data_IF_565793543073
#
_entry.id   IF_565793543073
#
_cell.length_a   1.000
_cell.length_b   1.000
_cell.length_c   1.000
_cell.angle_alpha   90.00
_cell.angle_beta   90.00
_cell.angle_gamma   90.00
#
_symmetry.space_group_name_H-M   'P 1'
#
loop_
_entity.id
_entity.type
_entity.pdbx_description
1 polymer ?
2 non-polymer ?
3 water ?
#
# COMPACT_ATOMS: atom_id res chain seq x y z
N UNK A 1 2.88 11.68 15.28
CA UNK A 1 1.86 12.04 14.30
C UNK A 1 0.73 11.01 14.17
N UNK A 2 -0.50 11.50 14.19
CA UNK A 2 -1.61 10.72 13.69
C UNK A 2 -1.82 11.20 12.27
N UNK A 3 -1.90 10.25 11.35
CA UNK A 3 -2.19 10.53 9.96
C UNK A 3 -3.54 9.86 9.64
N UNK A 4 -4.53 10.63 9.18
CA UNK A 4 -5.81 10.04 8.69
C UNK A 4 -5.63 9.67 7.21
N UNK A 5 -6.62 9.02 6.59
CA UNK A 5 -6.39 8.45 5.25
C UNK A 5 -7.31 9.04 4.16
N UNK A 6 -7.84 10.24 4.44
CA UNK A 6 -8.68 11.01 3.49
C UNK A 6 -7.88 11.45 2.26
N UNK A 7 -6.61 11.74 2.45
CA UNK A 7 -5.68 11.91 1.35
C UNK A 7 -4.55 10.91 1.48
N UNK A 8 -3.76 10.78 0.41
CA UNK A 8 -2.56 9.95 0.45
C UNK A 8 -1.63 10.35 1.60
N UNK A 9 -1.11 9.34 2.35
CA UNK A 9 -0.22 9.61 3.47
C UNK A 9 1.24 9.85 3.03
N UNK A 10 1.47 11.03 2.45
CA UNK A 10 2.76 11.42 1.89
C UNK A 10 3.56 12.05 3.01
N UNK A 11 4.84 11.72 3.09
CA UNK A 11 5.70 12.36 4.08
C UNK A 11 6.96 12.80 3.36
N UNK A 12 7.73 13.68 3.98
CA UNK A 12 9.02 14.09 3.41
C UNK A 12 10.13 13.17 3.88
N UNK A 13 11.01 12.75 2.97
CA UNK A 13 12.13 11.91 3.35
C UNK A 13 13.45 12.62 2.97
N UNK A 14 14.50 12.29 3.70
CA UNK A 14 15.84 12.64 3.26
C UNK A 14 16.66 11.35 3.08
N UNK A 15 17.18 11.15 1.88
CA UNK A 15 17.97 9.96 1.53
C UNK A 15 19.06 10.38 0.54
N UNK A 16 20.27 9.87 0.75
CA UNK A 16 21.41 10.25 -0.10
C UNK A 16 21.63 11.76 -0.23
N UNK A 17 21.29 12.52 0.82
CA UNK A 17 21.46 13.99 0.77
C UNK A 17 20.33 14.73 0.05
N UNK A 18 19.36 14.00 -0.47
CA UNK A 18 18.25 14.58 -1.25
C UNK A 18 16.95 14.54 -0.50
N UNK A 19 16.11 15.53 -0.75
CA UNK A 19 14.77 15.50 -0.19
C UNK A 19 13.74 15.01 -1.21
N UNK A 20 12.87 14.11 -0.77
CA UNK A 20 11.81 13.57 -1.63
C UNK A 20 10.52 13.42 -0.83
N UNK A 21 9.38 13.33 -1.51
CA UNK A 21 8.12 12.89 -0.84
C UNK A 21 7.91 11.43 -1.15
N UNK A 22 7.37 10.69 -0.18
CA UNK A 22 7.18 9.27 -0.32
C UNK A 22 5.87 8.89 0.36
N UNK A 23 5.26 7.82 -0.12
CA UNK A 23 4.00 7.36 0.41
C UNK A 23 4.22 6.29 1.49
N UNK A 24 3.62 6.50 2.67
CA UNK A 24 3.58 5.48 3.70
C UNK A 24 2.58 4.41 3.24
N UNK A 25 3.10 3.21 3.02
CA UNK A 25 2.38 2.20 2.22
C UNK A 25 2.35 0.88 2.98
N UNK A 26 1.30 0.66 3.77
CA UNK A 26 1.17 -0.58 4.55
C UNK A 26 1.03 -1.84 3.70
N UNK A 27 0.62 -1.64 2.46
CA UNK A 27 0.50 -2.74 1.51
C UNK A 27 1.77 -3.10 0.75
N UNK A 28 2.88 -2.40 1.02
CA UNK A 28 4.18 -2.68 0.40
C UNK A 28 5.12 -3.38 1.39
N UNK A 29 5.68 -4.55 1.04
CA UNK A 29 6.59 -5.26 1.94
C UNK A 29 7.90 -4.49 2.01
N UNK A 30 8.22 -3.81 0.90
CA UNK A 30 9.53 -3.21 0.61
C UNK A 30 9.41 -1.69 0.34
N UNK A 31 10.54 -1.02 0.44
CA UNK A 31 10.63 0.40 0.12
C UNK A 31 11.17 0.59 -1.30
N UNK A 32 10.46 1.35 -2.12
CA UNK A 32 10.84 1.48 -3.54
C UNK A 32 10.88 2.96 -3.93
N UNK A 33 12.07 3.41 -4.31
CA UNK A 33 12.29 4.78 -4.78
C UNK A 33 12.57 4.85 -6.25
N UNK A 34 12.12 5.97 -6.82
CA UNK A 34 12.47 6.35 -8.18
C UNK A 34 13.99 6.35 -8.36
N UNK A 35 14.41 6.26 -9.61
CA UNK A 35 15.83 6.33 -9.99
C UNK A 35 16.63 7.37 -9.21
N UNK A 36 17.71 6.90 -8.58
CA UNK A 36 18.67 7.75 -7.87
C UNK A 36 19.97 6.98 -7.58
N UNK A 37 21.07 7.72 -7.40
CA UNK A 37 22.39 7.14 -7.10
C UNK A 37 22.58 6.94 -5.59
N UNK A 38 23.27 5.87 -5.19
CA UNK A 38 23.28 5.44 -3.78
C UNK A 38 24.56 4.68 -3.37
N UNK A 39 24.99 4.79 -2.09
CA UNK A 39 26.26 4.19 -1.67
C UNK A 39 26.24 2.66 -1.59
N UNK A 40 27.41 2.06 -1.75
CA UNK A 40 27.58 0.61 -1.67
C UNK A 40 27.21 -0.12 -2.94
N UNK A 41 27.37 -1.44 -2.91
CA UNK A 41 27.00 -2.27 -4.03
C UNK A 41 25.52 -2.62 -3.89
N UNK A 42 24.93 -3.08 -4.99
CA UNK A 42 23.54 -3.49 -5.02
C UNK A 42 23.40 -4.87 -5.67
N UNK A 43 22.22 -5.47 -5.53
CA UNK A 43 21.92 -6.73 -6.22
C UNK A 43 20.64 -6.54 -7.04
N UNK A 44 20.57 -7.16 -8.23
CA UNK A 44 19.32 -7.06 -9.00
C UNK A 44 18.15 -7.73 -8.28
N UNK A 45 16.97 -7.12 -8.37
CA UNK A 45 15.76 -7.70 -7.79
C UNK A 45 14.58 -7.44 -8.71
N UNK A 46 13.65 -8.39 -8.76
CA UNK A 46 12.35 -8.22 -9.42
C UNK A 46 11.31 -8.06 -8.34
N UNK A 47 10.45 -7.06 -8.47
CA UNK A 47 9.32 -6.95 -7.56
C UNK A 47 8.02 -6.86 -8.34
N UNK A 48 6.98 -7.46 -7.79
CA UNK A 48 5.68 -7.52 -8.46
C UNK A 48 4.62 -6.74 -7.71
N UNK A 49 3.94 -5.86 -8.45
CA UNK A 49 2.80 -5.12 -7.92
C UNK A 49 1.57 -5.58 -8.67
N UNK A 50 0.55 -4.72 -8.68
CA UNK A 50 -0.59 -4.88 -9.59
C UNK A 50 -0.13 -4.45 -11.00
N UNK A 51 -0.46 -5.26 -11.99
CA UNK A 51 -0.04 -4.95 -13.35
C UNK A 51 1.20 -5.69 -13.83
N UNK A 52 1.95 -6.26 -12.89
CA UNK A 52 3.11 -7.06 -13.24
C UNK A 52 4.34 -6.69 -12.45
N UNK A 53 5.51 -6.87 -13.07
CA UNK A 53 6.78 -6.87 -12.39
C UNK A 53 7.69 -5.72 -12.83
N UNK A 54 8.52 -5.22 -11.93
CA UNK A 54 9.60 -4.33 -12.36
C UNK A 54 10.96 -4.76 -11.83
N UNK A 55 12.00 -4.43 -12.57
CA UNK A 55 13.37 -4.69 -12.13
C UNK A 55 13.85 -3.51 -11.32
N UNK A 56 14.51 -3.81 -10.21
CA UNK A 56 15.06 -2.80 -9.29
C UNK A 56 16.51 -3.12 -8.86
N UNK A 57 17.15 -2.17 -8.18
CA UNK A 57 18.45 -2.40 -7.61
C UNK A 57 18.24 -2.38 -6.11
N UNK A 58 18.71 -3.42 -5.43
CA UNK A 58 18.57 -3.52 -3.99
C UNK A 58 19.83 -3.03 -3.27
N UNK A 59 19.65 -2.02 -2.42
CA UNK A 59 20.73 -1.48 -1.59
C UNK A 59 20.40 -1.78 -0.14
N UNK A 60 21.34 -2.38 0.59
CA UNK A 60 21.11 -2.68 2.02
C UNK A 60 21.78 -1.63 2.89
N UNK A 61 21.29 -1.49 4.11
CA UNK A 61 21.90 -0.59 5.11
C UNK A 61 21.97 0.85 4.58
N UNK A 62 20.84 1.32 4.07
CA UNK A 62 20.74 2.67 3.54
C UNK A 62 20.05 3.53 4.60
N UNK A 63 20.63 4.68 4.89
CA UNK A 63 20.06 5.59 5.87
C UNK A 63 18.94 6.42 5.26
N UNK A 64 17.83 6.49 5.97
CA UNK A 64 16.72 7.25 5.49
C UNK A 64 16.11 8.03 6.66
N UNK A 65 15.73 9.27 6.39
CA UNK A 65 15.06 10.08 7.41
C UNK A 65 13.64 10.23 6.90
N UNK A 66 12.68 9.68 7.65
CA UNK A 66 11.28 9.69 7.24
C UNK A 66 10.54 10.53 8.26
N UNK A 67 9.91 11.62 7.80
CA UNK A 67 9.24 12.54 8.70
C UNK A 67 10.12 12.79 9.98
N UNK A 68 11.43 12.89 9.77
CA UNK A 68 12.36 13.27 10.86
C UNK A 68 12.81 12.12 11.76
N UNK A 69 12.42 10.91 11.40
CA UNK A 69 12.79 9.73 12.14
C UNK A 69 13.82 9.02 11.28
N UNK A 70 14.99 8.77 11.85
CA UNK A 70 16.02 7.98 11.17
C UNK A 70 15.68 6.48 11.22
N UNK A 71 15.90 5.83 10.08
CA UNK A 71 15.80 4.38 9.93
C UNK A 71 16.92 3.90 8.99
N UNK A 72 17.41 2.68 9.20
CA UNK A 72 18.39 2.11 8.28
C UNK A 72 17.84 0.81 7.72
N UNK A 73 17.90 0.65 6.40
CA UNK A 73 17.36 -0.57 5.85
C UNK A 73 17.55 -0.71 4.37
N UNK A 74 16.84 -1.70 3.83
CA UNK A 74 16.86 -1.99 2.41
C UNK A 74 15.96 -1.04 1.62
N UNK A 75 16.58 -0.43 0.63
CA UNK A 75 15.88 0.49 -0.23
C UNK A 75 16.03 -0.10 -1.65
N UNK A 76 14.90 -0.28 -2.32
CA UNK A 76 14.90 -0.67 -3.74
C UNK A 76 14.74 0.57 -4.64
N UNK A 77 15.53 0.63 -5.71
CA UNK A 77 15.50 1.77 -6.62
C UNK A 77 15.11 1.34 -8.03
N UNK A 78 14.12 1.99 -8.62
CA UNK A 78 13.75 1.65 -9.99
C UNK A 78 12.50 2.36 -10.45
N UNK A 79 11.92 1.90 -11.58
CA UNK A 79 10.88 2.69 -12.27
C UNK A 79 9.50 2.56 -11.60
N UNK A 80 9.38 3.14 -10.41
CA UNK A 80 8.12 3.24 -9.71
C UNK A 80 7.65 4.69 -9.95
N UNK A 81 6.34 4.89 -10.20
CA UNK A 81 5.85 6.26 -10.39
C UNK A 81 5.77 7.08 -9.09
N UNK A 82 5.99 6.43 -7.95
CA UNK A 82 5.83 7.08 -6.67
C UNK A 82 6.83 6.46 -5.71
N UNK A 83 7.47 7.30 -4.90
CA UNK A 83 8.34 6.77 -3.88
C UNK A 83 7.46 6.08 -2.83
N UNK A 84 7.82 4.86 -2.46
CA UNK A 84 7.03 4.08 -1.51
C UNK A 84 7.84 3.72 -0.29
N UNK A 85 7.41 4.14 0.90
CA UNK A 85 7.99 3.60 2.15
C UNK A 85 7.23 2.36 2.58
N UNK A 86 7.88 1.19 2.56
CA UNK A 86 7.17 -0.02 2.93
C UNK A 86 7.29 -0.35 4.40
N UNK A 87 6.73 -1.51 4.75
CA UNK A 87 6.68 -2.03 6.12
C UNK A 87 8.08 -2.19 6.72
N UNK A 88 9.05 -2.60 5.89
CA UNK A 88 10.41 -2.81 6.36
C UNK A 88 10.99 -1.58 7.08
N UNK A 89 10.65 -0.39 6.59
CA UNK A 89 11.10 0.86 7.22
C UNK A 89 10.08 1.44 8.23
N UNK A 90 8.78 1.26 7.94
CA UNK A 90 7.70 1.68 8.87
C UNK A 90 7.82 1.12 10.29
N UNK A 91 8.16 -0.17 10.39
CA UNK A 91 8.41 -0.78 11.69
C UNK A 91 9.50 -0.05 12.45
N UNK A 92 10.56 0.41 11.76
CA UNK A 92 11.66 1.12 12.42
C UNK A 92 11.30 2.48 13.01
N UNK A 93 10.29 3.13 12.45
CA UNK A 93 9.87 4.43 12.95
C UNK A 93 8.64 4.35 13.90
N UNK A 94 8.27 3.13 14.31
CA UNK A 94 7.21 2.91 15.31
C UNK A 94 5.80 3.09 14.75
N UNK A 95 5.67 2.89 13.44
CA UNK A 95 4.47 3.22 12.73
C UNK A 95 3.42 2.10 12.84
N UNK A 96 2.21 2.44 13.32
CA UNK A 96 1.09 1.48 13.45
C UNK A 96 -0.17 1.88 12.69
N UNK A 97 -1.01 0.89 12.37
CA UNK A 97 -2.41 1.13 11.98
C UNK A 97 -3.32 0.98 13.16
N UNK A 98 -4.34 1.83 13.23
CA UNK A 98 -5.24 1.91 14.38
C UNK A 98 -6.65 2.24 13.96
N UNK A 99 -7.61 1.68 14.69
CA UNK A 99 -9.04 1.97 14.54
C UNK A 99 -9.76 1.37 15.75
N UNK B 1 -8.57 -1.95 17.38
CA UNK B 1 -7.25 -2.57 17.49
C UNK B 1 -6.09 -1.70 16.99
N UNK B 2 -4.92 -1.95 17.56
CA UNK B 2 -3.69 -1.44 17.02
C UNK B 2 -3.11 -2.59 16.21
N UNK B 3 -2.65 -2.30 15.00
CA UNK B 3 -1.96 -3.29 14.19
C UNK B 3 -0.52 -2.80 13.90
N UNK B 4 0.47 -3.58 14.34
CA UNK B 4 1.89 -3.27 14.04
C UNK B 4 2.20 -3.84 12.65
N UNK B 5 3.36 -3.53 12.10
CA UNK B 5 3.59 -3.78 10.68
C UNK B 5 4.76 -4.73 10.41
N UNK B 6 5.12 -5.49 11.46
CA UNK B 6 6.10 -6.61 11.39
C UNK B 6 5.67 -7.70 10.43
N UNK B 7 4.36 -7.88 10.29
CA UNK B 7 3.78 -8.76 9.27
C UNK B 7 2.81 -7.96 8.43
N UNK B 8 2.39 -8.50 7.29
CA UNK B 8 1.31 -7.89 6.51
C UNK B 8 0.05 -7.71 7.36
N UNK B 9 -0.59 -6.52 7.29
CA UNK B 9 -1.84 -6.29 8.00
C UNK B 9 -3.09 -6.87 7.31
N UNK B 10 -3.23 -8.18 7.44
CA UNK B 10 -4.32 -8.97 6.85
C UNK B 10 -5.47 -8.99 7.83
N UNK B 11 -6.68 -8.78 7.33
CA UNK B 11 -7.87 -8.84 8.15
C UNK B 11 -8.89 -9.69 7.39
N UNK B 12 -9.86 -10.22 8.12
CA UNK B 12 -10.98 -10.93 7.50
C UNK B 12 -12.07 -9.98 7.04
N UNK B 13 -12.59 -10.20 5.82
CA UNK B 13 -13.73 -9.41 5.36
C UNK B 13 -14.91 -10.33 5.02
N UNK B 14 -16.13 -9.81 5.22
CA UNK B 14 -17.32 -10.42 4.65
C UNK B 14 -17.88 -9.45 3.58
N UNK B 15 -17.99 -9.97 2.35
CA UNK B 15 -18.51 -9.22 1.19
C UNK B 15 -19.33 -10.16 0.28
N UNK B 16 -20.53 -9.72 -0.07
CA UNK B 16 -21.48 -10.57 -0.81
C UNK B 16 -21.67 -11.98 -0.27
N UNK B 17 -21.80 -12.12 1.06
CA UNK B 17 -22.01 -13.43 1.69
C UNK B 17 -20.78 -14.32 1.84
N UNK B 18 -19.65 -13.89 1.29
CA UNK B 18 -18.39 -14.67 1.31
C UNK B 18 -17.38 -14.12 2.29
N UNK B 19 -16.58 -15.02 2.86
CA UNK B 19 -15.49 -14.59 3.73
C UNK B 19 -14.18 -14.63 2.97
N UNK B 20 -13.43 -13.55 3.06
CA UNK B 20 -12.08 -13.44 2.46
C UNK B 20 -11.11 -12.81 3.44
N UNK B 21 -9.84 -12.88 3.10
CA UNK B 21 -8.78 -12.13 3.78
C UNK B 21 -8.33 -11.03 2.83
N UNK B 22 -8.03 -9.86 3.40
CA UNK B 22 -7.74 -8.66 2.62
C UNK B 22 -6.62 -7.88 3.33
N UNK B 23 -5.82 -7.16 2.55
CA UNK B 23 -4.70 -6.40 3.08
C UNK B 23 -5.12 -4.93 3.27
N UNK B 24 -4.94 -4.42 4.51
CA UNK B 24 -5.11 -3.00 4.82
C UNK B 24 -3.94 -2.28 4.16
N UNK B 25 -4.26 -1.46 3.16
CA UNK B 25 -3.28 -0.95 2.23
C UNK B 25 -3.35 0.58 2.13
N UNK B 26 -2.54 1.26 2.94
CA UNK B 26 -2.55 2.74 2.94
C UNK B 26 -2.07 3.34 1.61
N UNK B 27 -1.37 2.54 0.82
CA UNK B 27 -0.85 2.98 -0.46
C UNK B 27 -1.78 2.80 -1.63
N UNK B 28 -2.97 2.23 -1.37
CA UNK B 28 -4.00 2.02 -2.39
C UNK B 28 -5.10 3.09 -2.25
N UNK B 29 -5.41 3.82 -3.32
CA UNK B 29 -6.48 4.82 -3.26
C UNK B 29 -7.79 4.05 -3.21
N UNK B 30 -7.78 2.85 -3.82
CA UNK B 30 -8.98 2.09 -4.09
C UNK B 30 -8.97 0.71 -3.40
N UNK B 31 -10.14 0.10 -3.35
CA UNK B 31 -10.29 -1.28 -2.88
C UNK B 31 -10.39 -2.27 -4.07
N UNK B 32 -9.55 -3.30 -4.08
CA UNK B 32 -9.44 -4.20 -5.23
C UNK B 32 -9.50 -5.66 -4.75
N UNK B 33 -10.55 -6.35 -5.17
CA UNK B 33 -10.73 -7.77 -4.87
C UNK B 33 -10.55 -8.63 -6.09
N UNK B 34 -10.04 -9.83 -5.83
CA UNK B 34 -9.99 -10.90 -6.80
C UNK B 34 -11.40 -11.14 -7.37
N UNK B 35 -11.44 -11.82 -8.52
CA UNK B 35 -12.69 -12.17 -9.19
C UNK B 35 -13.76 -12.75 -8.27
N UNK B 36 -14.91 -12.09 -8.25
CA UNK B 36 -16.11 -12.58 -7.57
C UNK B 36 -17.31 -11.90 -8.22
N UNK B 37 -18.49 -12.50 -8.14
CA UNK B 37 -19.67 -11.83 -8.69
C UNK B 37 -20.40 -11.01 -7.61
N UNK B 38 -20.98 -9.88 -8.01
CA UNK B 38 -21.46 -8.84 -7.07
C UNK B 38 -22.73 -8.12 -7.59
N UNK B 39 -23.56 -7.53 -6.69
CA UNK B 39 -24.85 -7.00 -7.17
C UNK B 39 -24.76 -5.63 -7.83
N UNK B 40 -25.72 -5.34 -8.70
CA UNK B 40 -25.78 -4.07 -9.42
C UNK B 40 -25.04 -4.10 -10.74
N UNK B 41 -25.17 -3.00 -11.48
CA UNK B 41 -24.42 -2.78 -12.69
C UNK B 41 -23.05 -2.26 -12.29
N UNK B 42 -22.10 -2.35 -13.21
CA UNK B 42 -20.74 -1.87 -13.00
C UNK B 42 -20.26 -1.08 -14.22
N UNK B 43 -19.10 -0.45 -14.08
CA UNK B 43 -18.42 0.19 -15.21
C UNK B 43 -16.98 -0.32 -15.32
N UNK B 44 -16.44 -0.38 -16.56
CA UNK B 44 -15.02 -0.73 -16.76
C UNK B 44 -14.10 0.29 -16.13
N UNK B 45 -13.00 -0.18 -15.54
CA UNK B 45 -11.93 0.70 -15.04
C UNK B 45 -10.56 0.07 -15.24
N UNK B 46 -9.58 0.92 -15.57
CA UNK B 46 -8.16 0.57 -15.61
C UNK B 46 -7.58 1.16 -14.35
N UNK B 47 -6.82 0.35 -13.62
CA UNK B 47 -6.06 0.87 -12.48
C UNK B 47 -4.58 0.55 -12.62
N UNK B 48 -3.74 1.52 -12.29
CA UNK B 48 -2.29 1.35 -12.39
C UNK B 48 -1.70 0.95 -11.05
N UNK B 49 -0.87 -0.10 -11.08
CA UNK B 49 -0.08 -0.48 -9.93
C UNK B 49 1.37 -0.19 -10.26
N UNK B 50 2.27 -0.98 -9.69
CA UNK B 50 3.70 -0.78 -9.89
C UNK B 50 4.23 -1.39 -11.20
N UNK B 51 3.68 -2.53 -11.60
CA UNK B 51 4.16 -3.21 -12.81
C UNK B 51 3.48 -2.79 -14.11
N UNK B 52 2.43 -1.99 -13.99
CA UNK B 52 1.59 -1.64 -15.12
C UNK B 52 0.13 -1.63 -14.72
N UNK B 53 -0.75 -1.91 -15.68
CA UNK B 53 -2.19 -1.71 -15.51
C UNK B 53 -3.00 -3.02 -15.52
N UNK B 54 -4.12 -3.03 -14.80
CA UNK B 54 -5.13 -4.09 -14.96
C UNK B 54 -6.53 -3.53 -15.27
N UNK B 55 -7.36 -4.32 -15.95
CA UNK B 55 -8.77 -3.98 -16.11
C UNK B 55 -9.59 -4.49 -14.94
N UNK B 56 -10.45 -3.63 -14.41
CA UNK B 56 -11.36 -4.01 -13.33
C UNK B 56 -12.85 -3.69 -13.60
N UNK B 57 -13.72 -4.17 -12.71
CA UNK B 57 -15.12 -3.82 -12.75
C UNK B 57 -15.37 -3.01 -11.51
N UNK B 58 -15.93 -1.82 -11.68
CA UNK B 58 -16.24 -0.93 -10.56
C UNK B 58 -17.69 -1.11 -10.09
N UNK B 59 -17.85 -1.52 -8.83
CA UNK B 59 -19.15 -1.58 -8.18
C UNK B 59 -19.22 -0.46 -7.14
N UNK B 60 -20.28 0.35 -7.18
CA UNK B 60 -20.50 1.39 -6.16
C UNK B 60 -21.49 0.92 -5.12
N UNK B 61 -21.41 1.50 -3.93
CA UNK B 61 -22.34 1.22 -2.83
C UNK B 61 -22.41 -0.29 -2.54
N UNK B 62 -21.23 -0.87 -2.34
CA UNK B 62 -21.12 -2.27 -1.92
C UNK B 62 -20.82 -2.31 -0.42
N UNK B 63 -21.59 -3.12 0.28
CA UNK B 63 -21.38 -3.42 1.69
C UNK B 63 -20.21 -4.35 1.90
N UNK B 64 -19.37 -3.96 2.83
CA UNK B 64 -18.26 -4.76 3.13
C UNK B 64 -18.10 -4.77 4.66
N UNK B 65 -17.79 -5.92 5.22
CA UNK B 65 -17.57 -5.95 6.65
C UNK B 65 -16.10 -6.28 6.89
N UNK B 66 -15.34 -5.27 7.36
CA UNK B 66 -13.88 -5.34 7.50
C UNK B 66 -13.53 -5.40 8.98
N UNK B 67 -12.98 -6.54 9.40
CA UNK B 67 -12.65 -6.80 10.81
C UNK B 67 -13.83 -6.44 11.79
N UNK B 68 -15.06 -6.72 11.37
CA UNK B 68 -16.24 -6.46 12.21
C UNK B 68 -16.87 -5.08 12.09
N UNK B 69 -16.37 -4.28 11.15
CA UNK B 69 -16.86 -2.92 10.95
C UNK B 69 -17.49 -2.87 9.58
N UNK B 70 -18.73 -2.42 9.52
CA UNK B 70 -19.41 -2.26 8.24
C UNK B 70 -18.98 -0.96 7.56
N UNK B 71 -18.85 -1.04 6.24
CA UNK B 71 -18.59 0.12 5.38
C UNK B 71 -19.29 -0.12 4.04
N UNK B 72 -19.75 0.96 3.41
CA UNK B 72 -20.33 0.87 2.09
C UNK B 72 -19.47 1.71 1.17
N UNK B 73 -19.06 1.16 0.04
CA UNK B 73 -18.20 1.94 -0.84
C UNK B 73 -17.99 1.25 -2.15
N UNK B 74 -17.12 1.86 -2.93
CA UNK B 74 -16.71 1.35 -4.22
C UNK B 74 -15.70 0.22 -4.08
N UNK B 75 -16.02 -0.88 -4.72
CA UNK B 75 -15.16 -2.03 -4.69
C UNK B 75 -14.87 -2.35 -6.17
N UNK B 76 -13.59 -2.46 -6.50
CA UNK B 76 -13.15 -2.89 -7.83
C UNK B 76 -12.82 -4.38 -7.81
N UNK B 77 -13.23 -5.09 -8.86
CA UNK B 77 -13.03 -6.54 -8.96
C UNK B 77 -12.22 -6.87 -10.21
N UNK B 78 -11.19 -7.70 -10.06
CA UNK B 78 -10.38 -8.09 -11.20
C UNK B 78 -9.13 -8.83 -10.77
N UNK B 79 -8.14 -8.93 -11.67
CA UNK B 79 -7.06 -9.89 -11.45
C UNK B 79 -5.91 -9.32 -10.59
N UNK B 80 -6.23 -9.01 -9.34
CA UNK B 80 -5.22 -8.68 -8.34
C UNK B 80 -4.90 -9.99 -7.61
N UNK B 81 -3.61 -10.26 -7.33
CA UNK B 81 -3.20 -11.46 -6.60
C UNK B 81 -3.50 -11.44 -5.09
N UNK B 82 -3.83 -10.27 -4.54
CA UNK B 82 -4.26 -10.22 -3.17
C UNK B 82 -5.44 -9.26 -3.05
N UNK B 83 -6.37 -9.54 -2.16
CA UNK B 83 -7.46 -8.60 -1.93
C UNK B 83 -6.88 -7.38 -1.18
N UNK B 84 -7.20 -6.18 -1.67
CA UNK B 84 -6.66 -4.93 -1.16
C UNK B 84 -7.76 -4.05 -0.62
N UNK B 85 -7.76 -3.72 0.67
CA UNK B 85 -8.67 -2.67 1.18
C UNK B 85 -7.96 -1.33 1.10
N UNK B 86 -8.46 -0.41 0.28
CA UNK B 86 -7.76 0.87 0.13
C UNK B 86 -8.30 1.95 1.05
N UNK B 87 -7.81 3.17 0.84
CA UNK B 87 -8.12 4.32 1.71
C UNK B 87 -9.62 4.66 1.68
N UNK B 88 -10.25 4.48 0.52
CA UNK B 88 -11.67 4.78 0.37
C UNK B 88 -12.55 4.07 1.41
N UNK B 89 -12.18 2.84 1.78
CA UNK B 89 -12.86 2.08 2.83
C UNK B 89 -12.25 2.22 4.25
N UNK B 90 -10.92 2.36 4.36
CA UNK B 90 -10.26 2.56 5.67
C UNK B 90 -10.72 3.81 6.42
N UNK B 91 -10.93 4.92 5.70
CA UNK B 91 -11.51 6.12 6.29
C UNK B 91 -12.85 5.80 6.94
N UNK B 92 -13.67 4.97 6.30
CA UNK B 92 -14.99 4.60 6.84
C UNK B 92 -14.97 3.79 8.14
N UNK B 93 -13.88 3.08 8.38
CA UNK B 93 -13.77 2.30 9.60
C UNK B 93 -12.90 2.99 10.66
N UNK B 94 -12.59 4.28 10.43
CA UNK B 94 -11.82 5.11 11.38
C UNK B 94 -10.35 4.71 11.52
N UNK B 95 -9.78 4.20 10.43
CA UNK B 95 -8.45 3.66 10.43
C UNK B 95 -7.41 4.77 10.22
N UNK B 96 -6.43 4.86 11.13
CA UNK B 96 -5.32 5.84 11.09
C UNK B 96 -3.92 5.20 11.08
N UNK B 97 -2.92 5.92 10.53
CA UNK B 97 -1.48 5.63 10.76
C UNK B 97 -0.92 6.47 11.89
N UNK B 98 -0.10 5.86 12.74
CA UNK B 98 0.37 6.51 13.94
C UNK B 98 1.82 6.15 14.21
N UNK B 99 2.57 7.10 14.75
CA UNK B 99 3.94 6.88 15.21
C UNK B 99 4.39 8.00 16.13
X LIG C 1 1.90 2.37 -5.57
X LIG C 1 0.83 2.93 -6.50
X LIG C 1 1.42 3.57 -7.76
X LIG C 1 2.54 2.76 -8.43
X LIG C 1 3.53 2.20 -7.41
X LIG C 1 2.82 1.40 -6.32
X LIG C 1 0.21 0.79 -4.66
X LIG C 1 -0.82 1.35 -5.55
X LIG C 1 -0.18 1.84 -6.84
X LIG C 1 1.28 1.73 -4.32
X LIG C 1 -1.83 0.32 -5.93
X LIG C 1 -3.13 0.68 -5.86
X LIG C 1 -4.24 -0.18 -6.31
X LIG C 1 -4.29 -1.46 -5.47
X LIG C 1 -4.09 -0.56 -7.78
X LIG C 1 -5.56 0.57 -6.14
X LIG C 1 -1.42 -0.76 -6.31
X LIG C 1 -0.44 0.06 -3.59
X LIG C 1 0.60 -0.90 -3.00
X LIG C 1 0.63 -2.25 -3.69
X LIG C 1 0.39 -1.14 -1.61
X LIG C 1 1.84 -2.88 -3.22
X LIG C 1 -0.59 -3.10 -3.39
X LIG C 1 2.78 -3.31 -4.05
X LIG C 1 2.79 -3.06 -5.24
X LIG C 1 3.87 -4.12 -3.42
X LIG C 1 3.66 -5.45 -3.01
X LIG C 1 4.69 -6.17 -2.40
X LIG C 1 5.96 -5.60 -2.20
X LIG C 1 6.24 -4.29 -2.58
X LIG C 1 5.18 -3.48 -3.23
X LIG C 1 7.43 -3.75 -2.39
X LIG C 1 5.43 -2.06 -3.67
X LIG C 1 -0.90 -4.33 -4.63
X LIG C 1 -0.14 -5.72 -4.03
X LIG C 1 0.40 -6.67 -4.91
X LIG C 1 1.03 -7.83 -4.45
X LIG C 1 1.13 -8.04 -3.08
X LIG C 1 0.61 -7.10 -2.18
X LIG C 1 -0.02 -5.95 -2.67
#
# INVERSE_FOLDING_TARGET
>A
PQITLWQRPLVTIKIGGQLKEALLDTGADNTVLEEMSLPGRWKPKMIGGIGGFIAVRQYDQILIEICGHKAIGTVLVGPTPVNIIGRNLMTQIGCTLNF
>B
PQITLWQRPLVTIKIGGQLKEALLDTGADNTVLEEMSLPGRWKPKMIGGIGGFIAVRQYDQILIEICGHKAIGTVLVGPTPVNIIGRNLMTQIGCTLNF
>C hetero
1 1UN C1 C2 C3 C4 C5 C6 N7 C8 C9 C10 C11 N12 C13 C14 C15 C16 O17 C18 C19 C20 O21 N22 C23 C24 O25 C29 C30 C31 C32 C33 C34 O38 C39 S74 C77 C78 C79 C80 C81 C82
#
